data_IF_393754929905
#
_entry.id   IF_393754929905
#
_cell.length_a   1.000
_cell.length_b   1.000
_cell.length_c   1.000
_cell.angle_alpha   90.00
_cell.angle_beta   90.00
_cell.angle_gamma   90.00
#
_symmetry.space_group_name_H-M   'P 1'
#
loop_
_entity.id
_entity.type
_entity.pdbx_description
1 polymer ?
#
# COMPACT_ATOMS: atom_id res chain seq x y z
N UNK A 1 -3.08 -8.24 -15.26
CA UNK A 1 -1.89 -8.09 -14.29
C UNK A 1 -0.38 -8.13 -14.82
N UNK A 2 0.06 -9.14 -14.97
CA UNK A 2 1.67 -9.33 -15.71
C UNK A 2 1.76 -9.21 -17.34
N UNK A 3 0.38 -8.47 -18.08
CA UNK A 3 0.90 -7.81 -19.66
C UNK A 3 2.04 -6.87 -19.19
N UNK A 4 3.24 -6.63 -19.76
CA UNK A 4 4.36 -5.68 -19.68
C UNK A 4 3.62 -4.34 -20.93
N UNK A 5 2.75 -4.58 -21.60
CA UNK A 5 1.84 -3.47 -22.31
C UNK A 5 0.59 -2.93 -21.31
N UNK A 6 0.44 -3.22 -20.22
CA UNK A 6 -0.76 -2.80 -19.26
C UNK A 6 -0.29 -1.02 -18.78
N UNK A 7 -1.45 -0.53 -18.72
CA UNK A 7 -1.57 0.85 -18.23
C UNK A 7 -0.27 1.04 -17.00
N UNK A 8 0.01 0.34 -15.92
CA UNK A 8 0.85 0.93 -15.03
C UNK A 8 2.08 0.63 -15.79
N UNK A 9 2.45 -0.62 -16.11
CA UNK A 9 3.63 -0.42 -17.14
C UNK A 9 3.94 0.71 -17.87
N UNK A 10 3.11 0.84 -18.70
CA UNK A 10 3.40 2.39 -19.68
C UNK A 10 3.40 3.76 -18.65
N UNK A 11 2.48 3.56 -17.60
CA UNK A 11 3.21 5.06 -17.08
C UNK A 11 4.57 5.27 -16.42
N UNK A 12 4.93 3.79 -15.75
CA UNK A 12 6.15 4.01 -15.19
C UNK A 12 7.29 4.15 -16.01
N UNK A 13 7.32 3.38 -17.16
CA UNK A 13 8.01 3.95 -18.53
C UNK A 13 7.98 5.32 -18.77
N UNK A 14 6.63 5.80 -18.88
CA UNK A 14 6.36 7.30 -19.25
C UNK A 14 6.87 8.41 -17.89
N UNK A 15 6.78 8.00 -16.66
CA UNK A 15 7.34 8.77 -15.71
C UNK A 15 8.89 8.43 -15.52
N UNK A 16 9.44 7.42 -15.64
CA UNK A 16 11.37 7.11 -15.80
C UNK A 16 11.79 7.92 -16.69
N UNK A 17 11.17 7.96 -17.80
CA UNK A 17 11.21 8.90 -19.16
C UNK A 17 11.37 10.47 -18.87
N UNK A 18 10.38 10.90 -17.87
CA UNK A 18 10.17 12.23 -18.21
C UNK A 18 10.66 13.50 -16.88
N UNK A 19 10.90 11.98 -15.92
CA UNK A 19 11.64 12.21 -14.36
C UNK A 19 12.71 11.23 -13.99
N UNK A 20 13.58 11.16 -14.30
CA UNK A 20 14.37 10.10 -14.15
C UNK A 20 14.92 9.74 -12.74
N UNK A 21 15.35 10.68 -12.16
CA UNK A 21 15.25 11.84 -10.54
C UNK A 21 14.45 10.84 -9.98
N UNK A 22 13.45 10.47 -10.28
CA UNK A 22 12.10 10.38 -9.03
C UNK A 22 11.96 9.03 -8.76
N UNK A 23 12.07 8.48 -7.70
CA UNK A 23 11.80 7.21 -6.94
C UNK A 23 10.40 6.80 -7.42
N UNK A 24 10.17 5.43 -8.02
CA UNK A 24 9.11 4.88 -8.59
C UNK A 24 8.41 3.86 -7.64
N UNK A 25 7.85 3.57 -6.70
CA UNK A 25 6.92 2.67 -6.04
C UNK A 25 5.86 1.96 -6.56
N UNK A 26 5.40 1.12 -6.82
CA UNK A 26 4.37 0.27 -7.61
C UNK A 26 3.70 -0.98 -6.42
N UNK A 27 2.52 -0.66 -6.52
CA UNK A 27 1.53 -2.06 -6.35
C UNK A 27 1.52 -2.92 -6.68
N UNK A 28 1.85 -4.29 -5.95
CA UNK A 28 1.48 -5.54 -6.32
C UNK A 28 0.90 -5.59 -5.86
N UNK A 29 -0.70 -5.95 -7.60
CA UNK A 29 -2.42 -5.88 -6.55
C UNK A 29 -2.55 -6.24 -7.90
N UNK A 30 -3.71 -7.30 -7.33
CA UNK A 30 -4.86 -8.14 -8.33
C UNK A 30 -6.28 -7.55 -8.73
N UNK A 31 -6.66 -6.98 -7.58
CA UNK A 31 -7.90 -6.18 -7.43
C UNK A 31 -8.73 -5.15 -9.00
N UNK A 32 -7.41 -4.87 -9.49
CA UNK A 32 -7.78 -3.84 -10.58
C UNK A 32 -7.52 -4.62 -12.07
N UNK A 33 -7.40 -6.03 -11.65
CA UNK A 33 -7.92 -7.09 -12.74
C UNK A 33 -8.67 -7.96 -12.77
N UNK A 34 -9.51 -8.42 -11.35
CA UNK A 34 -10.26 -9.10 -10.77
C UNK A 34 -11.56 -8.51 -11.32
N UNK A 35 -12.46 -9.48 -11.66
CA UNK A 35 -13.97 -9.25 -11.98
C UNK A 35 -14.33 -9.16 -10.62
N UNK A 36 -14.34 -10.04 -9.68
CA UNK A 36 -14.58 -9.98 -7.94
C UNK A 36 -14.49 -9.31 -7.13
N UNK A 37 -13.12 -8.42 -7.75
CA UNK A 37 -12.83 -7.26 -7.00
C UNK A 37 -11.73 -7.64 -5.62
N UNK A 38 -11.97 -9.25 -5.35
CA UNK A 38 -10.70 -9.05 -4.21
C UNK A 38 -9.36 -9.11 -4.53
N UNK A 39 -8.13 -9.24 -4.15
CA UNK A 39 -6.93 -8.89 -4.07
C UNK A 39 -6.66 -10.04 -4.54
N UNK A 40 -7.00 -10.96 -4.80
CA UNK A 40 -6.30 -12.63 -5.06
C UNK A 40 -7.60 -13.46 -5.93
N UNK A 41 -6.94 -14.47 -6.75
CA UNK A 41 -8.07 -15.10 -7.08
C UNK A 41 -8.91 -15.91 -6.65
N UNK A 42 -10.02 -15.62 -7.16
CA UNK A 42 -11.42 -16.58 -6.61
C UNK A 42 -12.00 -17.66 -7.25
N UNK A 43 -11.60 -18.94 -6.48
CA UNK A 43 -12.40 -19.83 -6.67
C UNK A 43 -13.44 -20.56 -5.90
N UNK A 44 -14.97 -21.47 -6.24
CA UNK A 44 -15.37 -21.43 -5.53
C UNK A 44 -16.10 -19.82 -4.34
N UNK A 45 -15.87 -19.45 -4.50
CA UNK A 45 -15.91 -17.89 -3.69
C UNK A 45 -14.76 -17.93 -2.48
N UNK A 46 -13.87 -18.55 -2.79
CA UNK A 46 -12.51 -18.22 -1.78
C UNK A 46 -11.75 -18.06 -2.47
N UNK A 47 -10.98 -16.97 -2.28
CA UNK A 47 -9.31 -16.38 -2.20
C UNK A 47 -8.40 -17.29 -2.11
N UNK A 48 -7.85 -17.71 -3.37
CA UNK A 48 -6.90 -18.82 -3.02
C UNK A 48 -5.51 -18.88 -3.00
N UNK A 49 -4.40 -19.02 -2.33
CA UNK A 49 -3.39 -18.21 -1.67
C UNK A 49 -2.21 -18.60 -3.03
N UNK A 50 -1.94 -19.35 -3.06
CA UNK A 50 -0.51 -19.95 -3.76
C UNK A 50 -0.58 -19.44 -5.13
N UNK A 51 -1.76 -19.69 -6.44
CA UNK A 51 -1.80 -18.93 -7.72
C UNK A 51 -1.73 -17.68 -7.52
N UNK A 52 -2.49 -17.19 -6.48
CA UNK A 52 -2.31 -15.36 -6.26
C UNK A 52 -1.04 -15.45 -6.38
N UNK A 53 -0.24 -15.82 -5.50
CA UNK A 53 1.14 -15.42 -5.62
C UNK A 53 1.73 -15.50 -6.78
N UNK A 54 1.70 -16.43 -7.46
CA UNK A 54 2.45 -16.58 -8.55
C UNK A 54 2.12 -15.70 -9.70
N UNK A 55 0.56 -15.44 -9.50
CA UNK A 55 0.62 -13.60 -10.68
C UNK A 55 1.36 -12.82 -9.72
N UNK A 56 0.98 -12.49 -8.70
CA UNK A 56 1.96 -11.61 -7.86
C UNK A 56 3.37 -11.56 -8.49
N UNK A 57 3.81 -12.55 -8.42
CA UNK A 57 5.52 -12.64 -9.20
C UNK A 57 5.45 -12.63 -10.57
N UNK A 58 4.65 -12.66 -10.90
CA UNK A 58 4.90 -12.30 -12.60
C UNK A 58 4.41 -10.90 -12.77
N UNK A 59 3.22 -10.14 -12.20
CA UNK A 59 3.13 -8.60 -12.21
C UNK A 59 4.40 -8.01 -11.59
N UNK A 60 5.09 -8.17 -10.74
CA UNK A 60 6.49 -7.75 -9.86
C UNK A 60 7.35 -7.93 -11.08
N UNK A 61 7.62 -8.74 -11.74
CA UNK A 61 8.78 -8.78 -12.77
C UNK A 61 8.96 -7.96 -13.94
N UNK A 62 7.16 -7.63 -14.13
CA UNK A 62 7.25 -6.78 -15.54
C UNK A 62 7.04 -5.32 -14.79
N UNK A 63 6.21 -4.76 -13.65
CA UNK A 63 6.57 -4.08 -13.03
C UNK A 63 8.31 -3.17 -12.73
N UNK A 64 9.17 -4.38 -12.23
CA UNK A 64 10.49 -4.22 -12.48
C UNK A 64 11.23 -4.14 -14.08
N UNK A 65 10.67 -5.08 -15.08
CA UNK A 65 11.26 -4.25 -16.52
C UNK A 65 10.72 -3.45 -16.95
N UNK A 66 9.60 -2.61 -16.74
CA UNK A 66 9.24 -1.39 -16.29
C UNK A 66 9.91 0.06 -15.92
N UNK A 67 10.78 -0.59 -15.14
CA UNK A 67 11.48 0.48 -14.57
C UNK A 67 10.98 1.00 -13.10
N UNK A 68 10.18 -0.23 -12.75
CA UNK A 68 9.82 0.19 -11.20
C UNK A 68 10.77 0.24 -9.95
N UNK A 69 11.28 1.08 -9.16
CA UNK A 69 12.31 1.12 -7.94
C UNK A 69 12.07 0.55 -7.11
N UNK A 70 10.62 0.00 -6.62
CA UNK A 70 10.12 -0.41 -5.37
C UNK A 70 8.78 -1.06 -5.61
N UNK A 71 8.29 -2.72 -5.90
CA UNK A 71 7.69 -3.31 -5.37
C UNK A 71 6.87 -3.13 -4.22
N UNK A 72 5.52 -2.90 -4.01
CA UNK A 72 4.75 -2.69 -3.03
C UNK A 72 3.53 -3.74 -2.79
N UNK A 73 3.50 -5.16 -2.32
CA UNK A 73 2.75 -6.26 -2.53
C UNK A 73 1.64 -5.71 -1.19
N UNK A 74 0.06 -5.91 -2.13
CA UNK A 74 -0.55 -5.32 -0.98
C UNK A 74 -1.69 -6.12 -1.01
N UNK A 75 -1.37 -7.35 -0.96
CA UNK A 75 -2.68 -8.16 -1.67
C UNK A 75 -3.35 -9.08 0.15
N UNK A 76 -2.03 -9.01 0.68
CA UNK A 76 -2.07 -9.86 2.49
C UNK A 76 -2.15 -11.75 1.64
N UNK A 77 -1.74 -12.11 0.94
CA UNK A 77 -1.30 -13.03 0.51
C UNK A 77 -0.04 -13.63 1.46
N UNK A 78 -0.51 -14.70 2.11
CA UNK A 78 0.67 -15.97 2.79
C UNK A 78 1.92 -15.95 1.76
N UNK A 79 3.56 -15.76 2.41
CA UNK A 79 4.77 -15.91 1.95
C UNK A 79 5.15 -15.38 0.56
N UNK A 80 4.52 -14.02 0.10
CA UNK A 80 3.83 -13.54 -1.09
C UNK A 80 5.73 -12.31 -1.08
N UNK A 81 5.68 -12.37 0.40
CA UNK A 81 7.35 -11.48 0.18
C UNK A 81 8.56 -11.92 -0.16
N UNK A 82 8.84 -13.36 0.21
CA UNK A 82 10.01 -13.83 -0.01
C UNK A 82 9.64 -14.85 -1.34
N UNK A 83 8.44 -14.96 -1.96
CA UNK A 83 8.42 -15.27 -3.29
C UNK A 83 8.60 -14.25 -4.11
N UNK A 84 8.15 -12.89 -4.38
CA UNK A 84 8.52 -12.01 -5.23
C UNK A 84 9.83 -11.68 -4.90
N UNK A 85 10.56 -12.09 -3.32
CA UNK A 85 12.17 -11.72 -3.40
C UNK A 85 12.54 -12.03 -4.14
N UNK A 86 11.69 -13.41 -4.36
CA UNK A 86 12.78 -14.65 -5.19
C UNK A 86 12.80 -14.60 -6.95
N UNK A 87 11.72 -14.26 -7.07
CA UNK A 87 11.24 -13.74 -8.48
C UNK A 87 11.81 -12.62 -8.94
N UNK A 88 12.27 -11.68 -8.33
CA UNK A 88 12.92 -10.37 -8.58
C UNK A 88 14.40 -10.97 -9.23
N UNK A 89 15.42 -11.74 -7.81
CA UNK A 89 16.46 -11.98 -8.03
C UNK A 89 16.71 -12.74 -9.12
N UNK A 90 15.55 -14.03 -9.56
CA UNK A 90 15.71 -15.04 -10.44
C UNK A 90 15.76 -14.32 -11.93
N UNK A 91 14.93 -13.38 -12.09
CA UNK A 91 15.12 -12.22 -13.50
C UNK A 91 16.20 -10.91 -13.07
N UNK A 92 16.93 -11.19 -12.19
CA UNK A 92 18.30 -10.41 -12.20
C UNK A 92 17.76 -9.12 -11.84
N UNK A 93 16.54 -8.67 -10.99
CA UNK A 93 16.61 -7.42 -10.55
C UNK A 93 16.56 -7.40 -9.12
N UNK A 94 17.83 -7.32 -8.46
CA UNK A 94 18.17 -7.28 -7.09
C UNK A 94 18.35 -6.45 -6.77
N UNK A 95 18.54 -4.91 -7.14
CA UNK A 95 18.55 -4.03 -6.75
C UNK A 95 16.89 -3.03 -6.57
N UNK A 96 15.63 -4.17 -7.05
CA UNK A 96 14.56 -3.68 -6.90
C UNK A 96 14.20 -4.02 -5.27
N UNK A 97 13.79 -2.66 -4.21
CA UNK A 97 13.30 -3.11 -2.87
C UNK A 97 11.70 -3.40 -3.29
N UNK A 98 11.55 -3.98 -1.82
CA UNK A 98 10.09 -4.60 -1.10
C UNK A 98 9.92 -3.87 -0.57
N UNK A 99 8.68 -3.11 -0.72
CA UNK A 99 8.05 -2.25 0.63
C UNK A 99 6.66 -3.31 0.66
N UNK A 100 6.66 -4.18 1.75
CA UNK A 100 4.86 -5.06 2.18
C UNK A 100 4.39 -4.46 2.79
N UNK A 101 3.05 -4.07 2.34
CA UNK A 101 1.89 -3.63 2.89
C UNK A 101 1.48 -4.91 4.39
N UNK A 102 2.68 -5.22 5.08
CA UNK A 102 2.46 -5.42 5.85
C UNK A 102 1.58 -5.64 7.33
N UNK A 103 1.14 -4.77 7.26
CA UNK A 103 0.06 -4.11 8.43
C UNK A 103 -1.18 -3.54 7.58
N UNK A 104 -2.16 -4.46 7.00
CA UNK A 104 -3.53 -3.68 6.13
C UNK A 104 -4.64 -4.30 7.12
N UNK A 105 -5.34 -3.70 7.56
CA UNK A 105 -6.75 -3.91 8.22
C UNK A 105 -7.88 -3.98 7.49
N UNK A 106 -9.10 -4.56 7.88
CA UNK A 106 -10.35 -4.47 7.19
C UNK A 106 -10.65 -3.34 7.67
N UNK A 107 -11.17 -1.94 6.79
CA UNK A 107 -11.27 -1.19 7.35
C UNK A 107 -12.58 -0.46 6.62
N UNK A 108 -13.48 0.19 7.36
CA UNK A 108 -14.17 1.31 6.96
C UNK A 108 -13.84 2.37 6.45
N UNK A 109 -12.61 3.11 6.30
CA UNK A 109 -11.81 3.70 5.55
C UNK A 109 -11.30 3.93 4.62
N UNK A 110 -11.34 2.61 3.38
CA UNK A 110 -11.75 1.90 2.46
C UNK A 110 -12.68 2.58 1.23
N UNK A 111 -13.84 3.25 2.00
CA UNK A 111 -15.17 3.75 1.43
C UNK A 111 -15.05 3.81 0.17
N UNK A 112 -14.87 5.52 0.20
CA UNK A 112 -14.57 6.58 -1.10
C UNK A 112 -13.30 5.96 -2.18
N UNK A 113 -12.10 5.08 -1.84
CA UNK A 113 -11.93 4.46 -2.52
C UNK A 113 -12.28 2.91 -3.62
N UNK A 114 -13.12 2.86 -3.08
CA UNK A 114 -13.99 1.08 -3.66
C UNK A 114 -14.81 2.28 -4.49
N UNK A 115 -15.50 3.54 -4.29
CA UNK A 115 -16.13 3.81 -4.94
C UNK A 115 -16.19 4.14 -6.30
N UNK A 116 -14.54 4.73 -5.84
CA UNK A 116 -13.88 5.41 -7.16
C UNK A 116 -13.64 4.76 -8.06
N UNK A 117 -13.24 3.42 -7.94
CA UNK A 117 -12.84 2.42 -8.35
C UNK A 117 -13.67 1.48 -9.23
N UNK A 118 -14.86 1.51 -8.46
CA UNK A 118 -15.99 0.98 -8.90
C UNK A 118 -16.03 -0.44 -8.45
N UNK A 119 -15.08 -1.30 -7.07
CA UNK A 119 -14.78 -1.88 -7.11
C UNK A 119 -16.23 -2.51 -5.47
N UNK A 120 -16.75 -1.45 -5.37
CA UNK A 120 -17.90 -1.67 -4.50
C UNK A 120 -19.07 -2.52 -5.10
N UNK A 121 -19.19 -2.32 -6.24
CA UNK A 121 -20.09 -3.02 -7.05
C UNK A 121 -20.25 -4.42 -7.55
N UNK A 122 -18.10 -4.88 -7.60
CA UNK A 122 -18.10 -5.97 -7.81
C UNK A 122 -17.40 -6.66 -6.64
N UNK A 123 -16.95 -6.19 -5.57
CA UNK A 123 -16.53 -6.81 -4.38
C UNK A 123 -18.03 -7.88 -4.31
N UNK A 124 -17.59 -9.28 -3.97
CA UNK A 124 -18.53 -10.27 -3.45
C UNK A 124 -18.07 -10.28 -2.21
N UNK A 125 -19.20 -10.68 -1.30
CA UNK A 125 -18.56 -11.13 0.27
C UNK A 125 -17.88 -9.30 0.54
N UNK A 126 -16.69 -9.80 1.77
CA UNK A 126 -16.15 -8.77 2.62
C UNK A 126 -14.25 -9.49 2.04
N UNK A 127 -14.09 -8.30 2.83
CA UNK A 127 -12.10 -8.57 2.75
C UNK A 127 -11.88 -9.26 3.83
N UNK A 128 -12.20 -9.84 5.12
CA UNK A 128 -11.58 -9.74 6.03
C UNK A 128 -11.28 -11.39 6.64
N UNK A 129 -11.19 -12.39 5.94
CA UNK A 129 -10.53 -13.26 5.39
C UNK A 129 -9.14 -13.21 5.56
N UNK A 130 -8.90 -12.14 4.76
CA UNK A 130 -6.75 -11.90 4.63
C UNK A 130 -6.68 -10.57 4.88
N UNK A 131 -7.55 -9.46 4.83
CA UNK A 131 -7.22 -8.13 6.23
C UNK A 131 -7.86 -8.18 6.99
N UNK A 132 -6.38 -7.79 8.22
CA UNK A 132 -6.16 -7.76 9.53
C UNK A 132 -7.56 -7.48 10.44
N UNK A 133 -8.11 -8.08 11.65
CA UNK A 133 -9.17 -7.59 12.34
C UNK A 133 -8.74 -6.33 13.18
N UNK A 134 -9.31 -5.15 12.72
CA UNK A 134 -8.96 -4.24 13.66
C UNK A 134 -8.79 -3.93 14.85
N UNK A 135 -9.60 -4.97 15.62
CA UNK A 135 -8.97 -4.68 17.10
C UNK A 135 -7.90 -5.50 17.30
N UNK A 136 -7.22 -6.20 16.80
CA UNK A 136 -5.85 -7.00 16.95
C UNK A 136 -4.21 -6.41 16.18
N UNK A 137 -4.02 -5.99 17.33
CA UNK A 137 -2.29 -5.30 17.29
C UNK A 137 -1.10 -6.52 17.33
N UNK A 138 -1.44 -7.45 17.80
CA UNK A 138 -0.48 -8.68 17.82
C UNK A 138 -0.55 -9.27 16.67
N UNK A 139 -1.46 -9.54 15.77
CA UNK A 139 -1.16 -10.33 14.68
C UNK A 139 -0.17 -8.98 13.31
N UNK A 140 -0.73 -7.88 13.93
CA UNK A 140 0.22 -7.17 13.02
C UNK A 140 2.08 -7.36 13.16
N UNK A 141 2.20 -7.40 14.57
CA UNK A 141 4.01 -7.40 14.84
C UNK A 141 3.97 -8.74 14.28
N UNK A 142 3.41 -9.81 14.01
CA UNK A 142 3.70 -10.73 13.67
C UNK A 142 4.08 -11.26 12.15
N UNK A 143 3.18 -10.49 11.65
CA UNK A 143 2.86 -10.39 10.16
C UNK A 143 3.97 -9.51 9.66
N UNK A 144 4.35 -8.80 10.27
CA UNK A 144 5.52 -7.27 9.98
C UNK A 144 7.31 -8.60 10.31
N UNK A 145 7.29 -9.64 10.84
CA UNK A 145 8.21 -9.80 11.55
C UNK A 145 8.39 -11.03 10.39
N UNK A 146 7.17 -11.75 9.98
CA UNK A 146 7.55 -12.75 9.31
C UNK A 146 7.95 -12.26 7.51
N UNK A 147 6.72 -11.08 6.89
CA UNK A 147 7.45 -10.46 5.92
C UNK A 147 8.87 -9.41 6.18
N UNK A 148 9.92 -9.37 6.68
CA UNK A 148 10.98 -8.81 7.37
C UNK A 148 11.65 -10.45 7.17
N UNK A 149 11.47 -11.36 7.58
CA UNK A 149 12.58 -12.61 7.73
C UNK A 149 12.17 -13.10 5.98
N UNK A 150 11.08 -12.60 5.09
CA UNK A 150 10.73 -13.28 3.84
C UNK A 150 11.76 -12.32 2.87
N UNK A 151 12.35 -10.73 3.11
CA UNK A 151 12.81 -9.92 2.66
C UNK A 151 12.20 -8.88 2.42
N UNK A 152 11.53 -8.27 3.30
CA UNK A 152 11.06 -7.37 2.83
C UNK A 152 11.91 -5.97 3.78
N UNK A 153 12.25 -4.54 2.69
CA UNK A 153 13.14 -3.74 3.00
C UNK A 153 12.62 -2.92 3.56
N UNK A 154 11.51 -2.73 3.66
CA UNK A 154 9.99 -1.47 4.16
C UNK A 154 9.05 -1.93 4.40
N UNK A 155 8.21 -1.47 5.40
CA UNK A 155 7.04 -2.47 6.02
C UNK A 155 6.05 -0.81 6.05
N UNK A 156 4.24 -1.38 5.53
CA UNK A 156 3.85 -0.36 5.76
C UNK A 156 2.53 -0.16 6.45
N UNK A 157 2.21 0.40 7.34
CA UNK A 157 0.55 -0.17 7.97
C UNK A 157 -0.40 1.14 7.31
N UNK A 158 -1.66 0.40 7.22
CA UNK A 158 -2.74 0.50 6.27
C UNK A 158 -4.03 0.21 6.61
N UNK A 159 -4.11 1.34 7.26
CA UNK A 159 -4.95 2.54 6.87
C UNK A 159 -4.21 3.20 8.22
N UNK A 160 -4.19 4.87 7.96
CA UNK A 160 -2.89 5.62 8.91
C UNK A 160 -3.04 5.95 10.41
N UNK A 161 -4.15 6.91 10.36
CA UNK A 161 -4.50 7.36 11.45
C UNK A 161 -5.29 7.02 12.49
N UNK A 162 -6.26 5.90 12.34
CA UNK A 162 -6.61 4.93 13.25
C UNK A 162 -5.90 3.96 13.97
N UNK A 163 -4.46 3.75 13.41
CA UNK A 163 -3.78 3.03 13.51
C UNK A 163 -2.36 3.56 14.22
N UNK A 164 -2.04 4.56 14.37
CA UNK A 164 -0.65 5.36 14.93
C UNK A 164 -0.14 4.14 16.05
N UNK A 165 -1.38 3.83 16.84
CA UNK A 165 -0.60 3.00 18.04
C UNK A 165 0.11 1.85 17.45
N UNK A 166 -0.21 1.24 16.32
CA UNK A 166 0.21 -0.02 15.47
C UNK A 166 1.33 0.70 14.50
N UNK A 167 1.62 1.81 13.85
CA UNK A 167 2.62 2.21 13.49
C UNK A 167 3.79 2.60 14.64
N UNK A 168 3.30 3.32 15.79
CA UNK A 168 4.44 2.93 17.02
C UNK A 168 5.65 2.25 17.40
N UNK A 169 4.44 0.60 17.54
CA UNK A 169 5.04 -0.39 18.02
C UNK A 169 5.63 -1.03 17.00
N UNK A 170 5.21 -1.11 15.90
CA UNK A 170 6.24 -1.34 14.54
C UNK A 170 7.30 -1.05 14.34
N UNK A 171 7.36 0.44 14.15
CA UNK A 171 8.58 1.22 14.07
C UNK A 171 9.40 1.06 15.37
N UNK A 172 8.87 1.04 16.61
CA UNK A 172 9.78 0.41 17.63
C UNK A 172 10.50 -1.02 18.15
N UNK A 173 9.31 -2.04 17.31
CA UNK A 173 9.80 -3.17 17.74
C UNK A 173 11.30 -3.44 16.49
N UNK A 174 10.74 -3.19 15.48
CA UNK A 174 11.45 -3.80 14.26
C UNK A 174 12.71 -2.51 14.07
N UNK A 175 12.51 -1.52 14.38
CA UNK A 175 13.56 0.34 13.43
C UNK A 175 13.21 0.13 11.98
N UNK A 176 13.06 -1.02 11.27
CA UNK A 176 12.86 -0.66 9.78
C UNK A 176 12.20 0.39 9.36
N UNK A 177 12.66 0.96 8.07
CA UNK A 177 11.60 1.92 7.28
C UNK A 177 10.47 1.61 7.02
N UNK A 178 9.32 2.38 8.34
CA UNK A 178 8.08 1.99 7.98
C UNK A 178 7.15 3.44 7.31
N UNK A 179 6.09 2.37 6.59
CA UNK A 179 5.55 3.73 5.68
C UNK A 179 4.32 3.20 6.64
N UNK A 180 3.27 4.85 6.22
CA UNK A 180 1.99 5.07 6.67
C UNK A 180 1.36 5.24 5.38
N UNK A 181 0.06 4.87 5.15
CA UNK A 181 -0.78 4.81 4.07
C UNK A 181 -2.31 5.69 5.04
N UNK A 182 -2.22 7.14 4.68
CA UNK A 182 -3.38 8.29 4.80
C UNK A 182 -4.33 7.64 3.45
N UNK A 183 -5.44 6.92 3.59
CA UNK A 183 -6.06 6.41 2.48
C UNK A 183 -6.87 7.25 2.49
N UNK A 184 -8.30 6.90 1.34
CA UNK A 184 -9.68 8.14 0.91
C UNK A 184 -10.27 8.13 1.73
N UNK A 185 -10.81 7.35 3.23
CA UNK A 185 -11.69 8.07 4.28
C UNK A 185 -11.08 8.61 4.61
N UNK A 186 -9.61 8.99 5.32
CA UNK A 186 -8.51 9.70 6.65
C UNK A 186 -8.78 11.11 5.03
N UNK A 187 -8.69 11.14 4.19
CA UNK A 187 -8.76 12.27 3.48
C UNK A 187 -9.79 12.87 2.95
N UNK A 188 -11.02 11.69 2.87
CA UNK A 188 -12.77 12.38 2.38
C UNK A 188 -12.97 13.51 3.72
N UNK A 189 -12.62 12.73 5.58
CA UNK A 189 -12.98 13.46 6.62
C UNK A 189 -11.94 14.31 6.92
N UNK A 190 -11.08 14.66 6.42
CA UNK A 190 -10.20 16.05 6.50
C UNK A 190 -10.87 17.03 5.60
N UNK A 191 -10.93 16.43 4.62
CA UNK A 191 -11.23 17.39 3.56
C UNK A 191 -13.29 17.45 3.61
N UNK A 192 -13.88 16.98 4.12
CA UNK A 192 -15.38 17.28 4.68
C UNK A 192 -15.16 18.15 5.69
N UNK A 193 -14.65 17.89 6.57
CA UNK A 193 -14.33 19.11 7.92
C UNK A 193 -13.95 20.27 7.68
N UNK A 194 -13.07 20.32 6.37
CA UNK A 194 -12.29 22.16 5.83
C UNK A 194 -13.82 22.55 4.92
N UNK A 195 -14.26 21.74 4.07
CA UNK A 195 -15.09 22.16 3.23
C UNK A 195 -16.97 22.76 4.44
N UNK A 196 -16.43 22.47 5.43
CA UNK A 196 -18.04 22.49 5.77
C UNK A 196 -17.80 23.55 7.12
N UNK A 197 -16.06 24.24 6.98
CA UNK A 197 -15.72 25.54 7.77
C UNK A 197 -15.35 24.86 9.20
N UNK A 198 -15.29 23.92 9.87
CA UNK A 198 -14.65 22.88 10.91
C UNK A 198 -13.44 23.02 11.64
N UNK A 199 -12.32 23.20 10.46
CA UNK A 199 -11.40 22.82 10.35
C UNK A 199 -10.38 23.69 9.50
N UNK A 200 -9.64 24.66 10.09
CA UNK A 200 -8.35 25.51 9.00
C UNK A 200 -8.24 24.15 8.00
N UNK A 201 -8.13 24.04 6.63
CA UNK A 201 -7.14 23.43 5.85
C UNK A 201 -5.57 23.32 6.03
N UNK A 202 -4.95 24.07 6.04
CA UNK A 202 -3.23 23.91 6.28
C UNK A 202 -2.83 23.53 7.22
N UNK A 203 -3.84 24.01 8.44
CA UNK A 203 -3.53 23.56 9.73
C UNK A 203 -3.71 21.99 9.68
N UNK A 204 -4.95 21.31 9.95
CA UNK A 204 -4.92 20.28 9.78
C UNK A 204 -4.49 19.19 8.67
N UNK A 205 -4.39 19.61 7.38
CA UNK A 205 -3.27 19.04 6.31
C UNK A 205 -1.88 18.50 6.93
N UNK A 206 -1.29 19.65 7.79
CA UNK A 206 0.14 19.55 8.66
C UNK A 206 0.19 18.32 9.64
N UNK A 207 -0.68 18.90 10.31
CA UNK A 207 -1.01 18.69 11.99
C UNK A 207 -1.50 16.70 11.43
N UNK A 208 -1.99 16.36 10.49
CA UNK A 208 -2.28 14.97 10.24
C UNK A 208 -1.18 14.36 9.89
N UNK A 209 -0.02 15.59 8.85
CA UNK A 209 1.24 14.65 8.61
C UNK A 209 2.16 14.25 10.23
N UNK A 210 2.31 15.50 10.48
CA UNK A 210 2.56 15.33 11.96
C UNK A 210 2.54 14.46 13.05
N UNK A 211 1.29 13.94 12.86
CA UNK A 211 0.78 13.10 13.69
C UNK A 211 1.76 11.51 13.60
N UNK A 212 1.34 11.12 12.38
CA UNK A 212 2.35 9.67 11.48
C UNK A 212 4.16 10.16 11.81
N UNK A 213 4.64 11.27 11.14
CA UNK A 213 5.53 11.53 11.85
C UNK A 213 6.05 11.30 13.52
N UNK A 214 5.02 12.06 14.35
CA UNK A 214 5.22 11.64 15.48
C UNK A 214 5.09 9.78 16.04
N UNK A 215 4.69 9.59 15.32
CA UNK A 215 3.98 7.89 15.49
C UNK A 215 5.06 7.12 14.73
N UNK A 216 6.56 7.46 14.72
CA UNK A 216 7.23 6.96 13.83
C UNK A 216 7.53 6.39 12.70
N UNK A 217 6.98 7.15 11.62
CA UNK A 217 6.77 6.85 10.26
C UNK A 217 7.99 7.49 9.65
N UNK A 218 8.39 6.62 8.59
CA UNK A 218 9.88 7.36 7.91
C UNK A 218 9.14 8.34 6.65
N UNK A 219 7.79 7.71 5.89
CA UNK A 219 7.04 8.07 5.02
C UNK A 219 5.80 7.99 4.99
N UNK A 220 4.98 8.90 4.36
CA UNK A 220 3.88 9.11 4.40
C UNK A 220 3.35 8.77 2.82
N UNK A 221 2.17 8.13 2.70
CA UNK A 221 1.59 7.85 1.14
C UNK A 221 0.46 8.66 1.11
N UNK A 222 -0.02 9.86 0.66
CA UNK A 222 -0.99 10.72 0.79
C UNK A 222 -1.76 10.88 0.05
N UNK A 223 -3.10 11.15 -0.51
CA UNK A 223 -3.41 12.34 -1.35
C UNK A 223 -3.20 13.51 -1.09
N UNK A 224 -2.96 14.16 -0.03
CA UNK A 224 -2.38 15.41 0.47
C UNK A 224 -0.87 15.32 -0.31
N UNK A 225 -0.30 14.59 -0.51
CA UNK A 225 1.23 15.03 -1.27
C UNK A 225 1.61 16.26 -1.55
N UNK A 226 1.14 16.54 -2.72
CA UNK A 226 1.22 17.84 -3.72
C UNK A 226 0.91 18.89 -2.73
N UNK A 227 -0.27 19.33 -2.05
CA UNK A 227 -0.77 19.97 -1.46
C UNK A 227 0.32 20.43 -0.10
N UNK A 228 0.51 18.87 0.46
CA UNK A 228 1.61 19.32 1.42
C UNK A 228 3.19 19.80 0.91
N UNK A 229 3.52 19.37 0.22
CA UNK A 229 4.92 19.81 -0.73
C UNK A 229 4.67 21.51 -0.72
N UNK A 230 3.31 21.71 -1.45
CA UNK A 230 3.23 23.25 -1.51
C UNK A 230 2.95 24.31 -0.18
N UNK A 231 3.03 23.52 0.79
CA UNK A 231 2.61 24.27 2.70
C UNK A 231 4.43 24.18 2.55
N UNK A 232 4.68 23.44 2.65
CA UNK A 232 5.83 23.28 3.65
C UNK A 232 7.36 23.89 2.71
N UNK A 233 6.65 24.52 1.49
CA UNK A 233 7.54 25.41 0.58
C UNK A 233 7.68 26.87 0.87
N UNK A 234 6.37 27.22 1.82
CA UNK A 234 5.96 28.33 1.90
C UNK A 234 6.18 28.61 3.70
N UNK A 235 6.70 27.61 4.35
CA UNK A 235 6.87 28.35 6.03
C UNK A 235 8.61 27.74 5.86
#
# INVERSE_FOLDING_TARGET
AYNPENLVCQSIRAIAKSHPEMGIICDAALDPFNSDGHDGLVVDGYVINDESVELLCKQSVVQAEAGCHIIAPSDMMDGRVGAIRKALDDAGFTDVGIMSYAAKYASAFYGPFRDAIGSKAALKGDKKTYQMDPANIDEALRQVAQDIDEGADMVMVKPGMPYLDVVSRVKMEFGLPTIVYQVSGEYAMLKGAVQNGWLDNDKVVLESLMSFKRAGADAILSYLAIEACQLLKKG
#
